data_IF_051400580612
#
_entry.id   IF_051400580612
#
_cell.length_a   1.000
_cell.length_b   1.000
_cell.length_c   1.000
_cell.angle_alpha   90.00
_cell.angle_beta   90.00
_cell.angle_gamma   90.00
#
_symmetry.space_group_name_H-M   'P 1'
#
loop_
_entity.id
_entity.type
_entity.pdbx_description
1 polymer ?
#
# COMPACT_ATOMS: atom_id res chain seq x y z
N UNK A 1 -27.91 -43.52 -32.18
CA UNK A 1 -27.78 -42.08 -32.51
C UNK A 1 -27.99 -40.98 -31.69
N UNK A 2 -29.40 -40.71 -31.17
CA UNK A 2 -29.57 -40.17 -30.31
C UNK A 2 -28.51 -40.00 -29.02
N UNK A 3 -27.30 -40.86 -28.52
CA UNK A 3 -27.43 -40.59 -26.94
C UNK A 3 -25.65 -39.61 -27.32
N UNK A 4 -25.39 -39.46 -28.76
CA UNK A 4 -24.04 -38.93 -29.20
C UNK A 4 -24.60 -37.46 -29.14
N UNK A 5 -25.83 -37.24 -30.09
CA UNK A 5 -26.16 -35.60 -30.15
C UNK A 5 -26.60 -34.85 -28.47
N UNK A 6 -27.51 -35.98 -27.82
CA UNK A 6 -27.58 -35.07 -26.34
C UNK A 6 -26.15 -35.11 -25.97
N UNK A 7 -24.96 -35.47 -25.76
CA UNK A 7 -23.89 -35.39 -24.88
C UNK A 7 -23.03 -34.25 -25.47
N UNK A 8 -22.99 -33.98 -26.77
CA UNK A 8 -22.57 -32.93 -27.48
C UNK A 8 -23.36 -31.87 -26.95
N UNK A 9 -24.59 -31.77 -26.99
CA UNK A 9 -25.59 -30.56 -26.86
C UNK A 9 -25.16 -30.00 -25.26
N UNK A 10 -24.79 -31.05 -24.12
CA UNK A 10 -24.57 -31.00 -22.94
C UNK A 10 -23.23 -30.42 -22.91
N UNK A 11 -22.35 -30.84 -23.53
CA UNK A 11 -21.04 -29.95 -23.45
C UNK A 11 -21.20 -29.10 -24.20
N UNK A 12 -21.76 -28.31 -25.16
CA UNK A 12 -22.15 -27.24 -25.58
C UNK A 12 -22.36 -26.05 -24.83
N UNK A 13 -23.70 -26.82 -23.60
CA UNK A 13 -24.21 -25.80 -22.95
C UNK A 13 -23.81 -25.18 -21.70
N UNK A 14 -22.33 -26.15 -21.24
CA UNK A 14 -21.71 -26.08 -20.30
C UNK A 14 -20.70 -25.05 -20.43
N UNK A 15 -20.03 -25.31 -21.45
CA UNK A 15 -19.06 -24.21 -21.71
C UNK A 15 -19.69 -22.30 -22.27
N UNK A 16 -21.24 -22.75 -22.73
CA UNK A 16 -21.49 -21.37 -22.55
C UNK A 16 -21.80 -21.02 -21.40
N UNK A 17 -21.96 -21.28 -20.37
CA UNK A 17 -22.31 -20.51 -19.17
C UNK A 17 -21.24 -20.00 -18.40
N UNK A 18 -19.58 -19.93 -18.64
CA UNK A 18 -18.51 -19.54 -18.15
C UNK A 18 -17.92 -18.51 -18.39
N UNK A 19 -18.65 -17.96 -19.48
CA UNK A 19 -18.31 -16.82 -20.49
C UNK A 19 -19.38 -15.80 -20.11
N UNK A 20 -20.57 -15.43 -19.13
CA UNK A 20 -21.22 -14.65 -18.45
C UNK A 20 -20.89 -14.40 -17.11
N UNK A 21 -19.76 -14.26 -16.61
CA UNK A 21 -19.42 -13.48 -15.52
C UNK A 21 -18.28 -12.74 -15.24
N UNK A 22 -18.70 -11.63 -16.44
CA UNK A 22 -18.03 -9.85 -16.19
C UNK A 22 -19.03 -8.80 -17.14
N UNK A 23 -20.44 -8.62 -15.96
CA UNK A 23 -21.18 -7.50 -17.38
C UNK A 23 -21.04 -6.74 -15.95
N UNK A 24 -20.54 -5.85 -15.72
CA UNK A 24 -20.37 -4.76 -14.75
C UNK A 24 -21.42 -4.00 -15.37
N UNK A 25 -22.67 -4.28 -15.34
CA UNK A 25 -24.26 -2.76 -15.96
C UNK A 25 -24.06 -2.11 -14.76
N UNK A 26 -23.48 -1.28 -14.65
CA UNK A 26 -24.05 0.00 -13.47
C UNK A 26 -24.80 1.17 -14.42
N UNK A 27 -26.16 0.17 -14.11
CA UNK A 27 -27.34 0.57 -14.49
C UNK A 27 -27.91 2.04 -13.62
N UNK A 28 -27.63 2.97 -14.32
CA UNK A 28 -27.84 4.92 -13.49
C UNK A 28 -28.97 4.70 -12.88
N UNK A 29 -29.86 4.45 -11.89
CA UNK A 29 -31.17 4.93 -11.66
C UNK A 29 -31.73 6.20 -11.40
N UNK A 30 -32.45 6.91 -12.21
CA UNK A 30 -32.44 8.08 -11.63
C UNK A 30 -33.22 8.00 -10.69
N UNK A 31 -33.32 8.30 -9.96
CA UNK A 31 -34.46 8.26 -8.16
C UNK A 31 -34.04 10.14 -8.16
N UNK A 32 -35.71 11.15 -8.73
CA UNK A 32 -35.99 12.03 -8.23
C UNK A 32 -35.99 11.87 -6.88
N UNK A 33 -34.93 12.89 -5.88
CA UNK A 33 -35.61 12.78 -4.25
C UNK A 33 -35.03 14.72 -3.80
N UNK A 34 -35.87 15.07 -3.42
CA UNK A 34 -36.08 16.46 -3.44
C UNK A 34 -34.98 17.13 -2.23
N UNK A 35 -34.37 18.62 -2.88
CA UNK A 35 -33.81 19.14 -2.22
C UNK A 35 -33.19 19.13 -0.42
N UNK A 36 -32.48 18.43 -0.18
CA UNK A 36 -32.06 18.08 0.77
C UNK A 36 -31.16 19.66 1.35
N UNK A 37 -31.21 20.18 2.48
CA UNK A 37 -30.45 21.75 3.13
C UNK A 37 -29.37 21.36 3.01
N UNK A 38 -28.59 22.16 2.46
CA UNK A 38 -27.09 22.77 2.07
C UNK A 38 -25.98 22.34 3.56
N UNK A 39 -25.97 20.78 3.52
CA UNK A 39 -25.21 20.76 4.61
C UNK A 39 -23.18 21.04 4.28
N UNK A 40 -23.28 22.15 5.61
CA UNK A 40 -21.73 22.48 5.64
C UNK A 40 -21.02 21.77 5.32
N UNK A 41 -19.62 21.35 4.31
CA UNK A 41 -19.00 20.39 4.04
C UNK A 41 -17.74 20.83 5.36
N UNK A 42 -17.21 20.00 6.26
CA UNK A 42 -16.32 19.96 7.08
C UNK A 42 -14.73 20.47 6.52
N UNK A 43 -14.15 21.10 6.82
CA UNK A 43 -12.97 21.81 6.14
C UNK A 43 -11.82 20.91 6.41
N UNK A 44 -11.86 20.09 5.08
CA UNK A 44 -10.68 19.49 4.82
C UNK A 44 -11.14 18.68 3.45
N UNK A 45 -11.39 18.73 2.74
CA UNK A 45 -11.77 18.72 1.32
C UNK A 45 -10.80 19.39 0.09
N UNK A 46 -9.36 19.14 0.04
CA UNK A 46 -9.01 19.46 -0.76
C UNK A 46 -9.23 18.22 -1.81
N UNK A 47 -9.68 17.84 -2.71
CA UNK A 47 -10.14 16.94 -3.92
C UNK A 47 -8.63 16.04 -3.89
N UNK A 48 -7.65 15.59 -2.61
CA UNK A 48 -6.27 14.38 -2.98
C UNK A 48 -7.47 13.47 -3.18
N UNK A 49 -7.13 12.48 -4.11
CA UNK A 49 -7.89 11.31 -4.37
C UNK A 49 -7.68 10.03 -2.41
N UNK A 50 -8.74 10.11 -2.29
CA UNK A 50 -9.29 9.48 -1.42
C UNK A 50 -8.58 7.81 -1.42
N UNK A 51 -7.83 7.71 -0.47
CA UNK A 51 -7.33 6.00 -0.40
C UNK A 51 -8.14 4.80 -0.33
N UNK A 52 -9.55 5.80 0.95
CA UNK A 52 -10.45 4.35 1.03
C UNK A 52 -11.74 4.98 0.47
N UNK A 53 -12.70 4.80 -0.03
CA UNK A 53 -13.91 5.74 -0.79
C UNK A 53 -14.93 4.81 -0.03
N UNK A 54 -16.46 5.60 -0.06
CA UNK A 54 -18.00 5.04 0.42
C UNK A 54 -18.20 4.55 -1.07
N UNK A 55 -18.76 2.56 -1.29
CA UNK A 55 -19.19 1.99 -2.53
C UNK A 55 -20.81 2.95 -2.70
N UNK A 56 -21.47 3.71 -1.98
CA UNK A 56 -22.69 4.20 -2.28
C UNK A 56 -22.36 5.32 -2.44
N UNK A 57 -21.17 6.03 -2.93
CA UNK A 57 -20.98 7.13 -3.89
C UNK A 57 -20.79 8.47 -3.36
N UNK A 58 -20.60 8.31 -1.52
CA UNK A 58 -20.63 9.40 -0.62
C UNK A 58 -19.31 10.53 -0.72
N UNK A 59 -19.13 11.45 -1.85
CA UNK A 59 -18.01 12.28 -1.52
C UNK A 59 -17.54 12.97 -0.47
N UNK A 60 -15.97 12.68 -0.18
CA UNK A 60 -15.43 13.85 0.98
C UNK A 60 -15.48 12.60 2.80
N UNK A 61 -16.33 11.17 2.33
CA UNK A 61 -16.36 10.50 3.48
C UNK A 61 -15.68 9.07 2.90
N UNK A 62 -14.49 9.57 2.78
CA UNK A 62 -13.55 8.53 2.49
C UNK A 62 -12.65 8.35 3.44
N UNK A 63 -11.40 7.81 3.42
CA UNK A 63 -10.51 7.65 4.99
C UNK A 63 -9.43 7.04 4.10
N UNK A 64 -8.13 7.57 4.42
CA UNK A 64 -6.46 7.49 4.39
C UNK A 64 -6.52 5.90 4.54
N UNK A 65 -7.26 5.24 5.96
CA UNK A 65 -6.90 3.92 6.65
C UNK A 65 -8.41 3.21 6.17
N UNK A 66 -8.65 1.47 6.14
CA UNK A 66 -9.78 0.91 6.68
C UNK A 66 -10.68 1.49 7.07
N UNK A 67 -12.16 1.57 7.03
CA UNK A 67 -12.98 1.68 8.14
C UNK A 67 -14.57 1.52 7.30
N UNK A 68 -15.33 2.34 8.26
CA UNK A 68 -16.57 2.46 7.55
C UNK A 68 -16.98 3.83 7.07
N UNK A 69 -17.75 3.78 5.91
CA UNK A 69 -18.21 5.16 5.87
C UNK A 69 -19.04 6.12 6.91
N UNK A 70 -18.87 7.00 7.35
CA UNK A 70 -19.73 7.88 8.37
C UNK A 70 -21.67 7.93 7.94
N UNK A 71 -21.33 8.26 6.75
CA UNK A 71 -23.02 8.65 6.16
C UNK A 71 -23.48 7.13 5.89
N UNK A 72 -23.17 6.10 5.47
CA UNK A 72 -24.52 5.04 5.73
C UNK A 72 -23.68 3.75 6.04
N UNK A 73 -22.66 3.73 7.04
CA UNK A 73 -22.25 2.75 7.90
C UNK A 73 -21.52 1.42 6.76
N UNK A 74 -21.86 1.45 5.44
CA UNK A 74 -20.81 0.43 4.64
C UNK A 74 -19.41 1.08 4.54
N UNK A 75 -18.66 -0.91 4.68
CA UNK A 75 -17.42 -0.89 4.40
C UNK A 75 -16.80 0.30 3.50
N UNK A 76 -15.33 0.53 3.90
CA UNK A 76 -15.08 1.62 2.79
C UNK A 76 -14.03 0.90 1.86
N UNK A 77 -14.26 0.99 0.52
CA UNK A 77 -13.29 -0.27 -0.58
C UNK A 77 -12.02 0.43 -0.53
N UNK A 78 -11.22 0.32 -1.09
CA UNK A 78 -9.84 0.70 -1.44
C UNK A 78 -10.18 1.18 -2.67
N UNK A 79 -9.71 2.22 -3.06
CA UNK A 79 -9.22 3.35 -4.23
C UNK A 79 -7.92 3.40 -4.61
N UNK A 80 -7.83 2.01 -5.96
CA UNK A 80 -6.59 2.10 -6.84
C UNK A 80 -6.20 3.50 -7.52
N UNK A 81 -6.73 4.34 -7.81
CA UNK A 81 -6.55 5.55 -8.30
C UNK A 81 -5.61 6.16 -7.42
N UNK A 82 -5.55 5.76 -5.85
CA UNK A 82 -4.47 6.56 -4.72
C UNK A 82 -3.48 6.23 -5.69
N UNK A 83 -2.57 5.27 -5.56
CA UNK A 83 -1.58 4.97 -6.01
C UNK A 83 -1.03 4.95 -7.59
N UNK A 84 -1.91 5.47 -7.63
CA UNK A 84 -1.86 6.01 -9.18
C UNK A 84 -1.51 7.22 -9.59
N UNK A 85 -1.99 8.41 -8.20
CA UNK A 85 -1.70 9.61 -8.27
C UNK A 85 -0.21 9.56 -7.51
N UNK A 86 -0.09 9.19 -6.19
CA UNK A 86 1.23 8.68 -5.62
C UNK A 86 3.13 8.64 -6.71
N UNK A 87 2.57 8.17 -8.42
CA UNK A 87 3.27 7.97 -9.11
C UNK A 87 3.40 9.48 -9.44
N UNK A 88 2.48 10.33 -9.58
CA UNK A 88 2.87 11.98 -10.03
C UNK A 88 3.87 12.35 -9.63
N UNK A 89 5.29 13.59 -9.97
CA UNK A 89 5.78 13.87 -9.19
C UNK A 89 5.30 15.20 -8.74
N UNK A 90 5.21 15.00 -7.39
CA UNK A 90 4.61 16.06 -6.95
C UNK A 90 5.33 17.29 -7.29
N UNK A 91 4.99 18.94 -7.42
CA UNK A 91 5.53 19.66 -7.83
C UNK A 91 6.47 20.25 -6.21
N UNK A 92 7.57 19.73 -6.35
CA UNK A 92 8.28 20.16 -5.20
C UNK A 92 8.69 21.52 -5.03
N UNK A 93 8.07 21.78 -3.99
CA UNK A 93 8.50 23.62 -3.01
C UNK A 93 9.47 24.06 -3.47
N UNK A 94 9.60 24.85 -4.72
CA UNK A 94 11.30 25.16 -5.22
C UNK A 94 12.11 24.44 -4.77
N UNK A 95 12.79 23.36 -5.26
CA UNK A 95 14.96 23.56 -4.83
C UNK A 95 14.94 24.65 -5.20
N UNK A 96 15.67 25.33 -4.61
CA UNK A 96 16.72 26.34 -4.61
C UNK A 96 17.76 25.26 -5.51
N UNK A 97 18.41 25.59 -6.55
CA UNK A 97 19.12 25.32 -7.41
C UNK A 97 20.64 24.79 -6.44
N UNK A 98 20.35 23.41 -6.41
CA UNK A 98 21.70 22.98 -6.46
C UNK A 98 22.59 22.36 -7.28
N UNK A 99 23.81 23.10 -7.25
CA UNK A 99 24.55 23.07 -8.44
C UNK A 99 25.07 21.48 -8.62
N UNK A 100 25.25 20.94 -9.71
CA UNK A 100 25.12 19.97 -10.76
C UNK A 100 26.58 19.44 -10.01
N UNK A 101 27.91 19.87 -9.22
CA UNK A 101 28.72 19.47 -8.83
C UNK A 101 28.47 18.97 -7.10
N UNK A 102 27.12 18.95 -6.40
CA UNK A 102 27.19 18.21 -5.65
C UNK A 102 27.53 16.85 -5.27
N UNK A 103 28.78 16.42 -4.90
CA UNK A 103 28.86 14.85 -4.89
C UNK A 103 27.98 15.24 -2.77
N UNK A 104 27.37 14.13 -3.07
CA UNK A 104 26.40 13.94 -2.01
C UNK A 104 27.03 12.99 -0.96
N UNK A 105 28.13 13.37 0.17
CA UNK A 105 28.89 12.55 1.06
C UNK A 105 28.21 11.29 1.59
N UNK A 106 28.25 10.37 1.40
CA UNK A 106 27.02 9.36 2.11
C UNK A 106 27.22 9.47 3.67
N UNK A 107 26.58 9.68 4.37
CA UNK A 107 26.75 10.11 5.74
C UNK A 107 27.53 8.80 6.66
N UNK A 108 27.98 8.99 7.58
CA UNK A 108 29.22 8.51 8.18
C UNK A 108 28.79 6.97 8.57
N UNK A 109 29.22 5.89 8.55
CA UNK A 109 28.81 4.61 9.21
C UNK A 109 28.50 4.69 10.46
N UNK A 110 27.54 4.00 10.70
CA UNK A 110 26.82 3.84 12.12
C UNK A 110 27.83 3.45 12.95
N UNK A 111 28.12 3.58 14.25
CA UNK A 111 29.44 3.25 15.22
C UNK A 111 28.99 1.71 15.65
N UNK A 112 30.14 0.76 15.53
CA UNK A 112 29.98 -0.42 15.84
C UNK A 112 29.33 -0.70 17.27
N UNK A 113 29.40 0.27 18.34
CA UNK A 113 28.98 0.26 19.59
C UNK A 113 27.85 0.97 19.99
N UNK A 114 26.46 1.03 20.55
CA UNK A 114 26.07 1.99 21.24
C UNK A 114 26.73 2.62 22.39
N UNK A 115 26.07 3.96 23.09
CA UNK A 115 26.97 4.53 24.04
C UNK A 115 26.70 3.27 25.51
N UNK A 116 25.72 2.38 25.83
CA UNK A 116 25.89 1.01 26.32
C UNK A 116 26.92 -0.07 25.93
N UNK A 117 27.86 0.02 24.93
CA UNK A 117 28.36 -0.98 24.52
C UNK A 117 27.95 -2.12 24.04
N UNK A 118 26.77 -1.89 23.50
CA UNK A 118 26.16 -2.92 22.66
C UNK A 118 26.90 -3.46 21.21
N UNK A 119 26.69 -3.99 20.50
CA UNK A 119 27.28 -4.26 19.04
C UNK A 119 25.92 -4.41 18.47
N UNK A 120 25.86 -3.13 17.35
CA UNK A 120 25.14 -3.36 15.74
C UNK A 120 24.52 -4.65 15.46
N UNK A 121 25.81 -5.61 15.18
CA UNK A 121 25.93 -7.11 14.54
C UNK A 121 26.68 -7.86 15.73
N UNK A 122 26.17 -9.10 16.13
CA UNK A 122 26.56 -9.89 16.94
C UNK A 122 26.67 -11.38 16.39
N UNK A 123 27.68 -12.18 16.56
CA UNK A 123 27.40 -13.43 16.58
C UNK A 123 26.52 -14.23 16.99
N UNK A 124 25.51 -14.80 16.35
CA UNK A 124 24.62 -15.86 16.69
C UNK A 124 25.04 -16.83 16.90
N UNK A 125 26.47 -17.76 17.01
CA UNK A 125 26.98 -18.58 17.97
C UNK A 125 27.46 -18.16 19.26
N UNK A 126 27.48 -16.99 19.48
CA UNK A 126 27.88 -16.23 20.77
C UNK A 126 29.75 -16.21 21.16
N UNK A 127 29.96 -16.11 20.23
CA UNK A 127 31.48 -15.26 20.54
C UNK A 127 31.44 -14.12 20.82
N UNK A 128 32.81 -13.90 21.34
CA UNK A 128 32.40 -12.39 22.05
C UNK A 128 32.78 -11.73 20.90
N UNK A 129 32.51 -10.37 20.90
CA UNK A 129 32.67 -8.83 20.00
C UNK A 129 31.53 -9.27 19.07
N UNK A 130 31.72 -8.14 18.25
CA UNK A 130 30.67 -7.95 16.97
C UNK A 130 31.53 -6.56 15.50
N UNK A 131 29.99 -5.86 15.11
CA UNK A 131 31.01 -4.97 14.07
C UNK A 131 29.80 -4.16 14.01
N UNK A 132 29.52 -3.19 13.14
CA UNK A 132 29.09 -2.41 12.50
C UNK A 132 28.18 -2.88 11.31
N UNK A 133 28.95 -3.75 10.65
CA UNK A 133 28.02 -4.40 9.61
C UNK A 133 28.20 -5.89 9.44
N UNK A 134 27.22 -6.36 8.79
CA UNK A 134 27.11 -7.88 8.12
C UNK A 134 28.40 -8.42 7.92
N UNK A 135 29.50 -8.20 8.56
CA UNK A 135 30.58 -8.87 7.86
C UNK A 135 30.79 -10.38 8.90
N UNK A 136 31.77 -11.25 7.99
CA UNK A 136 32.42 -12.81 9.23
C UNK A 136 32.76 -12.26 10.19
N UNK A 137 32.44 -13.07 11.10
CA UNK A 137 33.07 -13.30 12.80
C UNK A 137 34.50 -13.35 12.81
N UNK A 138 34.96 -13.02 13.52
CA UNK A 138 36.92 -13.55 13.60
C UNK A 138 37.00 -14.03 14.16
N UNK A 139 36.23 -15.14 15.13
CA UNK A 139 36.30 -16.41 15.66
C UNK A 139 35.79 -17.25 14.92
N UNK A 140 34.25 -17.56 14.49
CA UNK A 140 34.01 -18.33 13.30
C UNK A 140 33.98 -18.63 12.31
N UNK A 141 34.06 -17.49 11.68
CA UNK A 141 33.55 -17.16 9.93
C UNK A 141 32.11 -17.04 9.96
N UNK A 142 31.04 -16.86 10.48
CA UNK A 142 29.90 -17.06 10.24
C UNK A 142 29.83 -15.40 10.23
N UNK A 143 28.74 -15.11 9.29
CA UNK A 143 27.95 -13.92 8.85
C UNK A 143 27.80 -13.37 10.17
N UNK A 144 28.31 -11.92 10.90
CA UNK A 144 27.61 -11.41 12.11
C UNK A 144 25.80 -11.00 11.80
N UNK A 145 25.12 -11.26 12.55
CA UNK A 145 23.11 -10.89 12.65
C UNK A 145 23.65 -9.94 13.41
N UNK A 146 21.91 -9.25 12.61
CA UNK A 146 21.66 -7.57 13.67
C UNK A 146 21.03 -7.94 14.86
N UNK A 147 21.52 -7.45 15.87
CA UNK A 147 21.09 -6.84 17.10
C UNK A 147 20.02 -5.74 16.94
N UNK A 148 19.09 -6.33 17.43
CA UNK A 148 18.38 -5.42 17.60
C UNK A 148 18.06 -4.04 18.92
N UNK A 149 19.36 -5.22 19.85
CA UNK A 149 19.13 -4.27 21.03
C UNK A 149 20.11 -3.08 21.23
N UNK A 150 20.84 -2.74 20.21
CA UNK A 150 21.41 -1.79 19.60
C UNK A 150 20.51 -0.42 19.52
N UNK A 151 19.59 -0.79 19.22
CA UNK A 151 18.69 0.69 18.89
C UNK A 151 17.74 0.65 20.09
N UNK A 152 17.62 0.70 21.45
CA UNK A 152 16.42 0.49 22.59
C UNK A 152 17.75 1.82 23.66
#
# INVERSE_FOLDING_TARGET
MIKRVLLGFVLLFALAFSITACKNEQAGDASTAPPAPAATAPAGATSTVEHYTCPNGHLGYGSGTAGTCSQCSATLVHNQAFHANDAAPAPNPAIQTQDPTGTATPPPPAAAQNAAGVWHYTCASGCAGGAGAATACATCGSTLAHNQAYHN
#
